data_IF_345956604493
#
_entry.id   IF_345956604493
#
_cell.length_a   1.000
_cell.length_b   1.000
_cell.length_c   1.000
_cell.angle_alpha   90.00
_cell.angle_beta   90.00
_cell.angle_gamma   90.00
#
_symmetry.space_group_name_H-M   'P 1'
#
loop_
_entity.id
_entity.type
_entity.pdbx_description
1 polymer ?
#
# COMPACT_ATOMS: atom_id res chain seq x y z
N UNK A 1 -1.71 -30.67 2.29
CA UNK A 1 -0.77 -31.24 1.45
C UNK A 1 -0.14 -29.65 0.81
N UNK A 2 1.30 -29.52 0.84
CA UNK A 2 1.66 -28.57 -0.24
C UNK A 2 2.28 -28.73 -1.06
N UNK A 3 1.16 -28.29 -2.40
CA UNK A 3 1.64 -28.42 -3.44
C UNK A 3 2.65 -27.61 -3.79
N UNK A 4 3.88 -27.84 -3.47
CA UNK A 4 5.23 -26.76 -3.71
C UNK A 4 4.99 -25.76 -4.86
N UNK A 5 4.66 -24.61 -4.62
CA UNK A 5 4.73 -23.74 -5.79
C UNK A 5 6.63 -23.49 -6.09
N UNK A 6 6.63 -24.23 -7.23
CA UNK A 6 8.27 -23.94 -7.60
C UNK A 6 8.35 -22.48 -8.15
N UNK A 7 8.54 -21.39 -6.75
CA UNK A 7 8.82 -20.27 -7.05
C UNK A 7 10.49 -20.24 -7.78
N UNK A 8 10.38 -19.70 -8.89
CA UNK A 8 12.15 -19.52 -9.58
C UNK A 8 12.11 -17.94 -9.66
N UNK A 9 13.84 -18.02 -9.03
CA UNK A 9 14.36 -16.11 -8.99
C UNK A 9 13.76 -15.60 -10.32
N UNK A 10 13.72 -16.12 -11.33
CA UNK A 10 13.39 -15.07 -12.49
C UNK A 10 12.15 -14.39 -12.21
N UNK A 11 11.02 -15.33 -11.56
CA UNK A 11 9.88 -14.51 -11.23
C UNK A 11 10.03 -14.00 -9.97
N UNK A 12 10.43 -13.67 -9.19
CA UNK A 12 10.88 -12.47 -8.10
C UNK A 12 11.00 -10.92 -8.81
N UNK A 13 11.74 -10.74 -9.75
CA UNK A 13 11.79 -9.61 -10.80
C UNK A 13 10.34 -8.77 -11.21
N UNK A 14 9.62 -9.96 -11.05
CA UNK A 14 8.24 -9.73 -11.80
C UNK A 14 7.16 -8.86 -10.69
N UNK A 15 7.55 -9.20 -9.59
CA UNK A 15 7.12 -8.96 -8.36
C UNK A 15 7.47 -7.85 -7.05
N UNK A 16 8.80 -8.14 -6.86
CA UNK A 16 9.54 -7.07 -6.16
C UNK A 16 11.21 -6.93 -6.96
N UNK A 17 11.83 -5.78 -5.85
CA UNK A 17 13.11 -5.66 -6.34
C UNK A 17 14.22 -6.33 -6.05
N UNK A 18 14.99 -7.09 -6.64
CA UNK A 18 15.99 -7.85 -6.71
C UNK A 18 16.82 -7.73 -5.25
N UNK A 19 16.95 -6.41 -5.05
CA UNK A 19 17.53 -6.02 -3.51
C UNK A 19 16.96 -6.46 -2.21
N UNK A 20 15.58 -6.89 -2.44
CA UNK A 20 14.73 -7.11 -1.22
C UNK A 20 14.59 -8.69 -1.04
N UNK A 21 15.26 -9.35 -2.38
CA UNK A 21 15.55 -11.09 -2.21
C UNK A 21 17.13 -10.91 -1.77
N UNK A 22 17.91 -10.20 -1.80
CA UNK A 22 19.04 -10.06 -1.26
C UNK A 22 18.69 -9.82 0.20
N UNK A 23 18.11 -9.12 0.78
CA UNK A 23 17.81 -8.41 1.87
C UNK A 23 17.30 -9.99 2.95
N UNK A 24 16.01 -10.44 2.34
CA UNK A 24 15.78 -11.77 2.54
C UNK A 24 17.00 -12.80 3.24
N UNK A 25 18.01 -13.23 2.24
CA UNK A 25 18.79 -13.99 2.07
C UNK A 25 19.87 -13.44 3.23
N UNK A 26 19.96 -12.36 3.04
CA UNK A 26 21.20 -12.07 4.13
C UNK A 26 20.66 -11.60 5.41
N UNK A 27 19.37 -11.12 6.36
CA UNK A 27 18.88 -10.89 6.81
C UNK A 27 18.45 -11.88 8.38
N UNK A 28 18.81 -12.90 7.96
CA UNK A 28 18.97 -13.96 8.59
C UNK A 28 20.20 -14.78 8.43
N UNK A 29 20.63 -15.51 9.50
CA UNK A 29 21.68 -16.46 9.69
C UNK A 29 21.61 -17.60 8.65
N UNK A 30 22.88 -18.09 8.07
CA UNK A 30 22.79 -19.25 6.74
C UNK A 30 22.51 -20.73 7.90
N UNK A 31 22.73 -21.00 9.34
CA UNK A 31 22.10 -21.91 9.81
C UNK A 31 20.43 -22.08 9.96
N UNK A 32 19.98 -20.46 10.20
CA UNK A 32 18.28 -20.80 10.07
C UNK A 32 17.92 -20.60 8.86
N UNK A 33 16.01 -21.53 8.78
CA UNK A 33 15.37 -21.37 8.16
C UNK A 33 15.19 -20.58 7.63
N UNK A 34 15.13 -19.85 6.26
CA UNK A 34 14.09 -18.80 6.32
C UNK A 34 12.80 -18.95 5.82
N UNK A 35 11.81 -18.35 6.58
CA UNK A 35 10.73 -18.63 6.29
C UNK A 35 9.94 -17.27 4.98
N UNK A 36 9.65 -18.10 3.75
CA UNK A 36 8.91 -17.17 2.94
C UNK A 36 7.96 -17.51 2.36
N UNK A 37 6.87 -16.91 2.81
CA UNK A 37 5.85 -16.39 2.06
C UNK A 37 5.37 -15.76 1.11
N UNK A 38 5.17 -15.97 -0.28
CA UNK A 38 5.21 -14.91 -1.60
C UNK A 38 3.66 -13.53 -1.30
N UNK A 39 2.90 -14.49 -0.07
CA UNK A 39 1.95 -13.39 0.19
C UNK A 39 2.21 -12.43 1.28
N UNK A 40 3.55 -12.45 2.06
CA UNK A 40 4.23 -11.68 2.95
C UNK A 40 5.17 -10.86 2.35
N UNK A 41 5.40 -10.76 0.76
CA UNK A 41 6.19 -9.52 0.23
C UNK A 41 6.27 -7.94 0.49
N UNK A 42 4.38 -7.97 0.57
CA UNK A 42 4.79 -5.84 1.06
C UNK A 42 5.21 -6.11 2.69
N UNK A 43 5.18 -6.87 3.37
CA UNK A 43 5.90 -6.94 4.59
C UNK A 43 7.56 -6.92 4.44
N UNK A 44 7.54 -8.01 3.89
CA UNK A 44 9.36 -7.91 3.86
C UNK A 44 9.96 -6.58 3.07
N UNK A 45 9.45 -5.62 2.04
CA UNK A 45 9.44 -4.43 1.03
C UNK A 45 9.50 -3.81 2.12
N UNK A 46 8.55 -3.33 3.02
CA UNK A 46 8.17 -2.39 4.11
C UNK A 46 9.57 -2.82 5.06
N UNK A 47 10.17 -3.69 5.58
CA UNK A 47 11.48 -4.17 6.31
C UNK A 47 12.39 -3.81 5.85
N UNK A 48 12.42 -3.80 4.14
CA UNK A 48 13.71 -3.33 3.61
C UNK A 48 13.93 -1.61 3.30
N UNK A 49 12.53 -1.44 3.06
CA UNK A 49 12.59 0.30 3.01
C UNK A 49 13.08 0.92 4.80
N UNK A 50 12.66 0.19 5.35
CA UNK A 50 13.03 0.81 6.91
C UNK A 50 15.03 0.58 7.18
N UNK A 51 15.14 -0.64 6.52
CA UNK A 51 16.66 -0.64 6.72
C UNK A 51 17.23 0.79 5.91
N UNK A 52 16.85 0.93 4.83
CA UNK A 52 17.27 1.71 3.34
C UNK A 52 17.01 3.33 4.29
N UNK A 53 16.08 3.35 5.09
CA UNK A 53 15.82 5.20 5.46
C UNK A 53 17.06 4.85 7.07
N UNK A 54 16.87 3.67 7.64
CA UNK A 54 18.19 3.41 8.72
C UNK A 54 19.42 3.70 7.73
N UNK A 55 19.69 2.97 6.89
CA UNK A 55 21.15 3.10 6.40
C UNK A 55 21.66 4.84 6.02
N UNK A 56 20.83 5.33 5.44
CA UNK A 56 20.90 7.13 5.04
C UNK A 56 21.14 7.61 6.49
N UNK A 57 20.08 7.94 6.80
CA UNK A 57 20.14 7.91 8.56
C UNK A 57 21.57 7.92 9.61
N UNK A 58 21.89 6.69 9.39
CA UNK A 58 23.20 6.43 10.35
C UNK A 58 24.36 6.97 9.45
N UNK A 59 24.50 6.67 8.09
CA UNK A 59 25.70 7.40 7.39
C UNK A 59 25.46 9.09 7.47
N UNK A 60 24.65 9.40 7.78
CA UNK A 60 24.35 10.85 8.17
C UNK A 60 25.17 11.35 9.21
N UNK A 61 24.54 10.61 10.47
CA UNK A 61 25.33 10.57 11.72
C UNK A 61 26.65 10.22 11.82
N UNK A 62 27.19 9.10 11.16
CA UNK A 62 28.29 9.24 11.24
C UNK A 62 29.68 10.25 10.25
N UNK A 63 28.77 10.68 9.73
CA UNK A 63 29.37 12.12 8.50
C UNK A 63 29.78 13.53 9.68
N UNK A 64 28.54 13.44 10.60
CA UNK A 64 28.38 14.27 11.52
C UNK A 64 29.22 13.81 12.24
N UNK A 65 30.07 12.94 13.07
CA UNK A 65 31.11 12.73 13.81
C UNK A 65 30.95 11.57 14.97
N UNK A 66 29.81 10.95 14.58
CA UNK A 66 28.84 10.07 15.76
C UNK A 66 29.47 8.94 15.53
N UNK A 67 29.68 8.22 16.90
CA UNK A 67 30.19 6.49 16.41
C UNK A 67 29.04 5.56 16.24
N UNK A 68 28.75 4.51 15.92
CA UNK A 68 27.95 3.76 15.71
C UNK A 68 28.05 2.66 16.44
N UNK A 69 27.10 2.20 17.41
CA UNK A 69 27.06 0.74 18.06
C UNK A 69 27.53 -0.43 17.25
N UNK A 70 27.25 -1.81 17.72
CA UNK A 70 27.94 -2.73 16.65
C UNK A 70 26.35 -3.12 15.85
N UNK A 71 24.66 -3.08 16.99
CA UNK A 71 23.84 -3.41 15.75
C UNK A 71 23.59 -2.26 14.48
N UNK A 72 24.16 -1.15 14.99
CA UNK A 72 23.83 0.01 13.56
C UNK A 72 24.90 -0.43 12.31
N UNK A 73 25.82 -0.90 12.82
CA UNK A 73 27.14 -1.06 11.78
C UNK A 73 26.81 -2.48 10.71
N UNK A 74 25.56 -3.37 11.53
CA UNK A 74 25.46 -4.39 11.53
C UNK A 74 24.24 -4.02 10.38
N UNK A 75 23.44 -3.10 10.83
CA UNK A 75 22.43 -2.53 9.54
C UNK A 75 22.87 -2.23 8.22
N UNK A 76 24.11 -1.30 8.17
CA UNK A 76 24.96 -0.63 7.43
C UNK A 76 25.45 -1.51 6.59
N UNK A 77 25.87 -2.39 7.14
CA UNK A 77 26.86 -3.82 6.37
C UNK A 77 25.67 -4.73 5.51
N UNK A 78 24.21 -4.89 6.28
CA UNK A 78 23.64 -5.77 5.72
C UNK A 78 23.39 -4.96 4.73
N UNK A 79 22.51 -3.44 4.47
CA UNK A 79 22.33 -2.78 3.51
C UNK A 79 22.96 -2.27 2.45
N UNK A 80 24.22 -2.24 2.31
CA UNK A 80 25.10 -2.73 1.59
C UNK A 80 25.91 -3.80 0.92
N UNK A 81 25.73 -4.94 1.30
CA UNK A 81 25.23 -6.18 0.69
C UNK A 81 24.16 -6.32 0.06
N UNK A 82 23.11 -6.20 0.30
CA UNK A 82 22.01 -6.10 -0.32
C UNK A 82 21.82 -5.49 -1.54
N UNK A 83 22.49 -4.39 -1.43
CA UNK A 83 21.87 -2.90 -2.77
C UNK A 83 23.57 -3.01 -2.80
N UNK A 84 23.71 -3.73 -4.45
CA UNK A 84 25.57 -3.32 -4.68
C UNK A 84 24.71 -2.13 -5.74
N UNK A 85 24.15 -1.96 -6.34
CA UNK A 85 23.84 -0.10 -7.00
C UNK A 85 23.58 0.20 -6.01
N UNK A 86 24.36 1.37 -5.04
CA UNK A 86 23.94 2.10 -4.11
C UNK A 86 23.50 3.44 -4.28
N UNK A 87 22.35 4.22 -4.63
CA UNK A 87 21.83 5.13 -4.74
C UNK A 87 21.95 6.52 -4.06
N UNK A 88 22.59 7.55 -4.91
CA UNK A 88 23.04 8.29 -4.09
C UNK A 88 22.69 9.52 -2.96
N UNK A 89 21.03 9.03 -2.62
CA UNK A 89 20.77 10.07 -1.78
C UNK A 89 19.31 8.92 -1.21
N UNK A 90 18.59 9.03 -0.06
CA UNK A 90 17.34 8.25 0.48
C UNK A 90 16.11 8.31 -0.99
N UNK A 91 16.26 7.12 -1.97
CA UNK A 91 15.27 7.45 -2.93
C UNK A 91 14.01 7.59 -2.27
N UNK A 92 12.74 7.48 -3.14
CA UNK A 92 11.42 7.73 -3.16
C UNK A 92 11.07 6.76 -2.87
N UNK A 93 10.29 6.51 -1.46
CA UNK A 93 9.55 5.56 -0.91
C UNK A 93 7.93 5.46 -0.92
N UNK A 94 7.21 5.09 -1.65
CA UNK A 94 5.68 5.26 -1.45
C UNK A 94 5.86 3.17 -0.64
N UNK A 95 4.74 3.48 0.06
CA UNK A 95 4.46 2.28 1.21
C UNK A 95 4.28 1.26 -0.60
N UNK A 96 4.50 0.05 -0.08
CA UNK A 96 4.24 -1.34 -1.39
C UNK A 96 2.61 -1.62 -1.24
N UNK A 97 2.09 -1.65 -0.28
CA UNK A 97 0.66 -1.93 -0.25
C UNK A 97 -0.24 -1.00 -0.66
N UNK A 98 0.21 0.37 -0.59
CA UNK A 98 -0.25 1.53 -1.23
C UNK A 98 -0.27 1.16 -2.87
N UNK A 99 1.06 0.86 -3.72
CA UNK A 99 1.68 0.89 -4.58
C UNK A 99 0.24 -0.36 -5.29
N UNK A 100 0.13 -1.07 -4.38
CA UNK A 100 -0.83 -2.20 -4.87
C UNK A 100 -1.47 -1.76 -5.06
N UNK A 101 -2.26 -0.94 -4.92
CA UNK A 101 -3.77 -0.28 -4.78
C UNK A 101 -3.93 0.70 -5.76
N UNK A 102 -2.99 1.49 -6.00
CA UNK A 102 -2.79 2.74 -7.01
C UNK A 102 -2.27 2.10 -8.11
N UNK A 103 -1.89 1.22 -8.62
CA UNK A 103 -1.75 0.10 -9.89
C UNK A 103 -2.44 -0.29 -10.04
N UNK A 104 -3.67 -0.63 -9.63
CA UNK A 104 -4.88 -1.22 -10.09
C UNK A 104 -6.17 -0.53 -10.46
N UNK A 105 -5.83 0.77 -9.72
CA UNK A 105 -6.81 1.83 -10.16
C UNK A 105 -6.23 2.97 -11.21
N UNK A 106 -4.99 2.73 -11.44
CA UNK A 106 -5.05 3.68 -12.41
C UNK A 106 -4.08 2.72 -13.44
N UNK A 107 -4.94 1.28 -13.68
CA UNK A 107 -4.43 0.70 -15.08
C UNK A 107 -5.26 1.07 -16.10
N UNK A 108 -4.89 0.83 -16.93
CA UNK A 108 -5.83 1.36 -18.04
C UNK A 108 -5.53 0.19 -19.00
N UNK A 109 -6.62 -0.96 -19.56
CA UNK A 109 -6.94 -1.52 -19.60
C UNK A 109 -6.89 -1.83 -21.84
N UNK A 110 -7.66 -0.48 -21.92
CA UNK A 110 -6.43 -0.47 -23.33
C UNK A 110 -5.43 -0.73 -23.70
N UNK A 111 -4.57 0.23 -23.34
CA UNK A 111 -3.67 0.65 -22.92
C UNK A 111 -2.43 -0.61 -22.80
N UNK A 112 -3.24 -1.55 -21.79
CA UNK A 112 -2.52 -2.45 -21.07
C UNK A 112 -1.45 -2.30 -20.05
N UNK A 113 -1.15 -0.65 -19.63
CA UNK A 113 -0.20 0.05 -19.16
C UNK A 113 -1.00 1.06 -17.89
N UNK A 114 0.00 1.45 -16.57
CA UNK A 114 -0.21 1.66 -15.80
C UNK A 114 -0.48 3.42 -15.87
N UNK A 115 -1.08 4.06 -16.15
CA UNK A 115 -1.30 5.44 -16.36
C UNK A 115 -0.61 6.37 -15.08
N UNK A 116 0.46 6.67 -15.55
CA UNK A 116 1.39 7.85 -14.45
C UNK A 116 0.90 9.07 -14.43
N UNK A 117 -0.05 9.42 -15.32
CA UNK A 117 -0.22 10.90 -14.59
C UNK A 117 -1.49 10.69 -13.74
N UNK A 118 -2.40 9.75 -13.75
CA UNK A 118 -3.19 9.69 -12.70
C UNK A 118 -2.65 8.97 -11.43
N UNK A 119 -1.59 8.47 -11.18
CA UNK A 119 -0.92 7.35 -10.25
C UNK A 119 -0.13 9.13 -9.93
N UNK A 120 0.54 9.77 -10.26
CA UNK A 120 1.38 11.07 -10.07
C UNK A 120 -0.62 11.96 -9.15
N UNK A 121 -1.33 12.14 -9.84
CA UNK A 121 -2.40 12.82 -8.99
C UNK A 121 -2.57 12.00 -7.71
N UNK A 122 -2.46 11.21 -7.71
CA UNK A 122 -3.41 10.16 -6.51
C UNK A 122 -2.72 10.60 -6.00
N UNK A 123 -0.77 10.33 -5.94
CA UNK A 123 0.23 10.90 -4.98
C UNK A 123 -0.06 12.30 -4.39
N UNK A 124 -0.25 13.42 -5.60
CA UNK A 124 -0.20 14.88 -5.04
C UNK A 124 -1.49 14.81 -3.93
N UNK A 125 -2.88 13.86 -3.97
CA UNK A 125 -3.78 14.09 -2.86
C UNK A 125 -3.38 13.34 -1.60
N UNK A 126 -2.69 12.69 -1.72
CA UNK A 126 -2.18 11.70 -0.53
C UNK A 126 -0.61 12.38 -0.14
N UNK A 127 -0.68 13.63 0.09
CA UNK A 127 0.50 14.15 0.50
C UNK A 127 1.91 14.29 0.11
N UNK A 128 2.04 14.17 -1.19
CA UNK A 128 3.31 13.23 -2.03
C UNK A 128 3.71 14.70 -2.46
N UNK A 129 3.30 15.89 -1.82
CA UNK A 129 3.91 17.32 -2.90
C UNK A 129 4.77 17.38 -3.93
N UNK A 130 6.14 17.11 -3.24
CA UNK A 130 6.86 16.85 -4.34
C UNK A 130 7.50 15.76 -5.78
N UNK A 131 6.43 15.51 -5.93
CA UNK A 131 6.05 14.20 -6.33
C UNK A 131 6.45 14.26 -8.36
N UNK A 132 5.82 15.76 -8.51
CA UNK A 132 6.14 16.41 -9.67
C UNK A 132 7.49 17.13 -9.75
N UNK A 133 8.28 16.68 -8.78
CA UNK A 133 9.84 17.42 -8.62
C UNK A 133 10.99 16.15 -8.94
N UNK A 134 10.02 14.71 -8.73
CA UNK A 134 11.34 13.41 -8.61
C UNK A 134 11.61 13.51 -9.78
N UNK A 135 13.27 13.42 -9.23
CA UNK A 135 14.25 12.87 -10.39
C UNK A 135 14.07 11.40 -11.35
N UNK A 136 14.72 11.26 -12.46
CA UNK A 136 14.83 9.99 -13.07
C UNK A 136 14.44 8.83 -12.68
N UNK A 137 15.37 8.93 -11.66
CA UNK A 137 15.96 7.61 -10.35
C UNK A 137 14.53 6.73 -9.76
N UNK A 138 14.33 8.26 -9.37
CA UNK A 138 12.96 8.20 -8.31
C UNK A 138 11.82 7.27 -9.27
N UNK A 139 11.47 8.50 -10.25
CA UNK A 139 10.50 7.96 -11.33
C UNK A 139 10.83 6.78 -11.78
N UNK A 140 11.92 6.34 -12.24
CA UNK A 140 11.68 4.61 -12.39
C UNK A 140 11.72 3.99 -11.64
N UNK A 141 12.32 4.14 -10.29
CA UNK A 141 11.61 3.04 -9.24
C UNK A 141 10.67 2.80 -8.98
N UNK A 142 9.47 4.28 -8.82
CA UNK A 142 8.10 4.30 -8.62
C UNK A 142 7.62 3.60 -9.96
N UNK A 143 7.74 3.82 -11.31
CA UNK A 143 7.06 3.01 -12.25
C UNK A 143 7.35 1.48 -11.83
N UNK A 144 8.66 0.93 -12.01
CA UNK A 144 9.07 -0.60 -11.30
C UNK A 144 8.32 -1.09 -10.43
N UNK A 145 8.16 -0.35 -9.46
CA UNK A 145 7.71 -0.55 -8.01
C UNK A 145 6.15 -0.76 -8.08
N UNK A 146 5.27 0.35 -9.05
CA UNK A 146 4.00 0.20 -9.06
C UNK A 146 3.83 -1.44 -10.31
N UNK A 147 5.08 -1.44 -11.37
CA UNK A 147 4.14 -2.65 -12.17
C UNK A 147 4.34 -4.27 -11.13
N UNK A 148 5.43 -4.25 -10.36
CA UNK A 148 5.46 -5.13 -9.16
C UNK A 148 4.35 -5.86 -8.28
N UNK A 149 4.15 -4.24 -8.03
CA UNK A 149 2.91 -4.56 -6.94
C UNK A 149 1.58 -4.80 -7.94
N UNK A 150 1.44 -4.21 -8.64
CA UNK A 150 0.20 -4.95 -9.91
C UNK A 150 0.11 -6.42 -9.92
N UNK A 151 1.79 -7.06 -10.28
CA UNK A 151 2.04 -8.42 -10.34
C UNK A 151 1.67 -8.99 -9.41
N UNK A 152 2.17 -8.45 -8.24
CA UNK A 152 2.12 -9.24 -6.67
C UNK A 152 0.55 -9.40 -6.31
N UNK A 153 -0.02 -8.33 -6.66
CA UNK A 153 -1.74 -8.58 -6.38
C UNK A 153 -2.37 -9.60 -7.34
N UNK A 154 -2.23 -9.19 -8.45
CA UNK A 154 -2.55 -10.22 -9.07
C UNK A 154 -2.52 -11.82 -9.03
N UNK A 155 -1.57 -11.75 -8.49
CA UNK A 155 -0.82 -13.30 -7.92
C UNK A 155 -1.22 -13.80 -6.99
N UNK A 156 -1.24 -13.05 -5.61
CA UNK A 156 -0.97 -13.29 -4.61
C UNK A 156 -1.87 -12.63 -3.44
N UNK A 157 -1.99 -11.48 -4.08
CA UNK A 157 -2.69 -10.29 -3.15
C UNK A 157 -4.31 -10.80 -3.75
N UNK A 158 -5.19 -8.80 -3.22
CA UNK A 158 -6.60 -9.35 -3.68
C UNK A 158 -6.28 -8.04 -5.24
N UNK A 159 -7.47 -9.23 -5.70
CA UNK A 159 -7.68 -8.21 -6.88
C UNK A 159 -8.93 -7.35 -6.75
N UNK A 160 -8.07 -5.73 -6.87
CA UNK A 160 -9.65 -5.00 -6.86
C UNK A 160 -10.96 -4.44 -8.02
N UNK A 161 -12.09 -4.96 -7.62
CA UNK A 161 -12.79 -4.78 -8.18
C UNK A 161 -13.89 -3.76 -7.93
N UNK A 162 -14.55 -2.79 -8.34
CA UNK A 162 -14.94 -1.62 -8.06
C UNK A 162 -16.52 -2.24 -8.41
N UNK A 163 -17.72 -2.41 -7.60
CA UNK A 163 -18.74 -2.76 -8.64
C UNK A 163 -19.43 -1.80 -8.69
N UNK A 164 -20.62 -1.73 -9.26
CA UNK A 164 -21.16 -1.10 -10.33
C UNK A 164 -22.40 -0.65 -8.77
N UNK A 165 -23.06 0.16 -8.86
CA UNK A 165 -24.37 1.17 -8.43
C UNK A 165 -25.00 0.42 -8.05
N UNK A 166 -25.66 -0.32 -9.08
CA UNK A 166 -26.80 -1.65 -8.35
C UNK A 166 -26.41 -2.48 -7.50
N UNK A 167 -25.41 -3.20 -7.95
CA UNK A 167 -24.86 -4.35 -6.74
C UNK A 167 -24.25 -3.72 -5.68
N UNK A 168 -23.76 -2.03 -5.35
CA UNK A 168 -24.19 -1.24 -4.00
C UNK A 168 -24.76 -1.20 -3.20
N UNK A 169 -26.31 -1.11 -3.99
CA UNK A 169 -27.25 -0.90 -3.41
C UNK A 169 -27.90 -2.00 -2.91
N UNK A 170 -27.28 -3.15 -3.77
CA UNK A 170 -28.15 -4.63 -3.40
C UNK A 170 -27.38 -4.91 -1.79
N UNK A 171 -25.98 -4.75 -1.70
CA UNK A 171 -25.21 -5.07 -0.79
C UNK A 171 -25.53 -4.39 0.80
N UNK A 172 -25.80 -2.74 0.04
CA UNK A 172 -25.93 -1.94 1.76
C UNK A 172 -27.41 -2.37 1.88
N UNK A 173 -28.36 -3.42 1.38
CA UNK A 173 -29.68 -3.86 1.66
C UNK A 173 -29.63 -4.63 2.64
N UNK A 174 -28.52 -6.08 2.48
CA UNK A 174 -27.93 -6.55 3.15
C UNK A 174 -27.26 -6.27 4.35
N UNK A 175 -27.05 -5.17 4.80
CA UNK A 175 -26.26 -4.59 6.22
C UNK A 175 -27.26 -4.36 7.16
N UNK A 176 -26.78 -4.05 8.45
CA UNK A 176 -27.45 -4.30 9.59
C UNK A 176 -28.13 -2.70 9.96
N UNK A 177 -29.10 -2.28 10.95
CA UNK A 177 -29.15 -1.15 11.26
C UNK A 177 -28.49 -0.26 11.60
N UNK A 178 -27.41 -0.47 12.19
CA UNK A 178 -26.08 0.33 13.04
C UNK A 178 -25.12 0.40 11.66
N UNK A 179 -25.11 -0.02 10.94
CA UNK A 179 -24.33 -0.27 9.96
C UNK A 179 -24.44 0.61 8.70
N UNK A 180 -26.13 1.23 8.13
CA UNK A 180 -26.72 1.90 7.79
C UNK A 180 -26.53 3.34 8.05
N UNK A 181 -26.91 3.51 9.50
CA UNK A 181 -27.32 4.21 10.44
C UNK A 181 -25.41 5.06 10.03
N UNK A 182 -24.37 4.30 10.20
CA UNK A 182 -22.86 4.62 10.31
C UNK A 182 -22.85 5.48 8.95
N UNK A 183 -23.32 4.49 8.07
CA UNK A 183 -22.58 4.97 6.50
C UNK A 183 -23.61 6.67 6.56
N UNK A 184 -24.44 6.89 6.81
CA UNK A 184 -24.94 7.87 6.70
C UNK A 184 -24.29 8.91 7.49
N UNK A 185 -23.63 8.74 8.46
CA UNK A 185 -22.58 9.63 9.74
C UNK A 185 -21.70 10.01 8.43
N UNK A 186 -21.12 8.93 8.19
CA UNK A 186 -19.66 8.75 7.88
C UNK A 186 -19.45 9.39 6.34
N UNK A 187 -20.93 9.26 5.31
CA UNK A 187 -21.05 10.74 4.40
C UNK A 187 -20.64 11.98 4.80
N UNK A 188 -21.63 12.18 5.46
CA UNK A 188 -21.63 13.72 6.34
C UNK A 188 -20.41 14.07 6.70
N UNK A 189 -19.56 13.08 7.35
CA UNK A 189 -18.60 13.61 7.88
C UNK A 189 -17.52 13.95 6.81
N UNK A 190 -17.18 12.81 5.60
CA UNK A 190 -16.45 12.90 4.59
C UNK A 190 -16.39 14.07 3.49
N UNK A 191 -17.53 14.84 3.85
CA UNK A 191 -17.50 16.47 3.63
C UNK A 191 -16.85 17.74 4.39
N UNK A 192 -16.41 17.24 5.59
CA UNK A 192 -15.71 18.30 6.22
C UNK A 192 -14.12 17.68 6.31
N UNK A 193 -14.02 16.17 6.15
CA UNK A 193 -12.37 16.02 6.57
C UNK A 193 -11.29 16.15 4.94
N UNK A 194 -10.29 16.22 5.64
CA UNK A 194 -9.39 16.21 4.65
C UNK A 194 -9.37 14.65 4.05
N UNK A 195 -8.89 14.71 2.44
CA UNK A 195 -9.38 13.37 1.61
C UNK A 195 -7.95 12.72 1.56
N UNK A 196 -7.12 12.37 3.06
CA UNK A 196 -5.97 11.40 2.92
C UNK A 196 -6.53 10.35 3.66
N UNK A 197 -4.86 9.28 3.22
CA UNK A 197 -5.24 7.98 3.47
C UNK A 197 -5.50 7.88 5.15
N UNK A 198 -4.58 8.47 6.61
CA UNK A 198 -4.65 8.44 7.54
C UNK A 198 -6.01 9.18 8.37
N UNK A 199 -6.62 10.29 7.40
CA UNK A 199 -7.64 10.90 7.98
C UNK A 199 -9.00 10.14 8.08
N UNK A 200 -8.96 9.35 6.84
CA UNK A 200 -9.82 8.80 6.36
C UNK A 200 -10.03 7.83 7.01
N UNK A 201 -9.13 6.90 7.56
CA UNK A 201 -8.77 6.02 8.65
C UNK A 201 -9.34 6.02 9.88
N UNK A 202 -8.91 7.37 10.46
CA UNK A 202 -8.73 7.59 11.71
C UNK A 202 -10.65 7.97 12.12
N UNK A 203 -11.26 8.83 11.05
CA UNK A 203 -12.44 9.07 10.72
C UNK A 203 -13.47 7.64 10.67
N UNK A 204 -13.04 6.79 9.73
CA UNK A 204 -13.95 5.43 10.30
C UNK A 204 -13.95 4.86 11.76
N UNK A 205 -12.90 4.75 11.68
CA UNK A 205 -12.89 4.54 13.50
C UNK A 205 -13.53 4.95 14.19
N UNK A 206 -13.09 6.44 14.40
CA UNK A 206 -13.98 7.54 15.26
C UNK A 206 -15.41 7.61 15.31
N UNK A 207 -15.94 7.46 14.33
CA UNK A 207 -17.36 7.50 13.90
C UNK A 207 -18.28 6.47 14.18
N UNK A 208 -17.26 5.30 13.97
CA UNK A 208 -18.14 4.01 13.92
C UNK A 208 -17.85 3.45 15.62
N UNK A 209 -17.03 4.27 16.12
CA UNK A 209 -17.21 4.39 18.15
C UNK A 209 -17.85 5.26 18.67
N UNK A 210 -18.21 6.77 17.88
CA UNK A 210 -19.40 7.24 18.29
C UNK A 210 -20.87 7.07 18.66
N UNK A 211 -21.55 5.93 17.69
CA UNK A 211 -22.64 5.23 17.46
C UNK A 211 -22.90 4.13 18.23
N UNK A 212 -21.43 3.76 18.92
CA UNK A 212 -21.40 1.96 19.66
C UNK A 212 -21.19 1.42 18.67
N UNK A 213 -20.65 1.33 17.30
CA UNK A 213 -20.51 0.18 16.14
C UNK A 213 -19.40 -0.33 16.27
N UNK A 214 -18.94 -1.43 16.45
CA UNK A 214 -17.76 -2.27 16.03
C UNK A 214 -16.92 -1.41 14.87
N UNK A 215 -15.52 -0.80 14.62
CA UNK A 215 -14.90 -0.57 13.84
C UNK A 215 -14.87 -1.20 13.20
N UNK A 216 -14.58 -2.71 12.64
CA UNK A 216 -14.76 -3.33 12.20
C UNK A 216 -16.30 -3.53 10.88
N UNK A 217 -16.79 -3.93 11.84
CA UNK A 217 -18.31 -3.69 11.56
C UNK A 217 -18.46 -2.90 10.34
N UNK A 218 -18.03 -1.10 10.31
CA UNK A 218 -17.79 -0.08 9.54
C UNK A 218 -16.81 -0.18 8.29
N UNK A 219 -15.61 -0.92 8.77
CA UNK A 219 -14.85 -1.28 7.59
C UNK A 219 -15.55 -2.13 6.38
N UNK A 220 -16.20 -3.30 7.16
CA UNK A 220 -17.09 -4.54 6.26
C UNK A 220 -17.60 -3.95 5.63
N UNK A 221 -18.79 -2.87 6.25
CA UNK A 221 -19.88 -2.30 5.87
C UNK A 221 -19.34 -1.51 4.26
N UNK A 222 -18.24 -0.46 4.40
CA UNK A 222 -17.77 0.14 3.25
C UNK A 222 -17.12 -0.56 2.17
N UNK A 223 -16.83 -2.20 2.54
CA UNK A 223 -15.77 -2.74 1.65
C UNK A 223 -16.93 -3.62 0.81
N UNK A 224 -17.94 -3.80 1.50
CA UNK A 224 -18.99 -4.27 0.53
C UNK A 224 -20.11 -3.27 -0.27
N UNK A 225 -20.04 -1.87 -0.32
CA UNK A 225 -20.98 -1.13 -0.92
C UNK A 225 -19.90 -0.44 -2.09
N UNK A 226 -18.50 -0.81 -1.67
CA UNK A 226 -17.39 -0.59 -3.05
C UNK A 226 -17.02 -1.71 -3.67
N UNK A 227 -16.31 -3.35 -2.91
CA UNK A 227 -15.92 -3.97 -3.47
C UNK A 227 -16.76 -5.24 -3.73
N UNK A 228 -18.19 -5.16 -2.56
CA UNK A 228 -18.83 -6.49 -2.86
C UNK A 228 -18.20 -7.29 -2.03
N UNK A 229 -17.50 -7.50 -1.30
CA UNK A 229 -16.37 -8.04 -0.11
C UNK A 229 -16.52 -7.63 0.99
N UNK A 230 -16.28 -8.32 2.15
CA UNK A 230 -16.30 -8.43 3.88
C UNK A 230 -15.00 -7.99 3.80
N UNK A 231 -13.85 -8.01 3.23
CA UNK A 231 -12.64 -7.10 3.85
C UNK A 231 -11.66 -6.98 2.27
N UNK A 232 -10.32 -6.05 2.59
CA UNK A 232 -10.21 -5.29 1.05
C UNK A 232 -8.39 -4.84 2.21
N UNK A 233 -7.74 -4.55 0.98
CA UNK A 233 -6.81 -3.53 1.45
C UNK A 233 -7.23 -2.64 2.17
N UNK A 234 -6.20 -1.76 3.05
CA UNK A 234 -6.27 -0.85 3.71
C UNK A 234 -7.06 0.34 3.74
N UNK A 235 -8.50 0.14 4.07
CA UNK A 235 -9.64 1.21 3.62
C UNK A 235 -9.24 2.49 3.16
N UNK A 236 -8.76 3.20 4.29
CA UNK A 236 -8.15 4.81 3.85
C UNK A 236 -7.59 4.67 2.99
N UNK A 237 -6.50 4.09 2.65
CA UNK A 237 -5.78 4.21 0.80
C UNK A 237 -6.32 3.63 0.16
N UNK A 238 -6.98 2.71 0.04
CA UNK A 238 -8.23 2.78 -0.81
C UNK A 238 -8.95 3.74 -1.13
N UNK A 239 -9.75 4.32 -0.10
CA UNK A 239 -10.86 5.61 -0.45
C UNK A 239 -9.76 6.81 -0.89
N UNK A 240 -9.03 6.77 -0.29
CA UNK A 240 -7.98 8.22 -0.50
C UNK A 240 -7.16 7.80 -1.85
N UNK A 241 -7.30 6.59 -2.85
CA UNK A 241 -6.67 7.30 -4.45
C UNK A 241 -7.78 6.71 -5.29
N UNK A 242 -9.28 7.27 -4.92
CA UNK A 242 -10.71 6.79 -5.52
C UNK A 242 -10.80 8.67 -5.35
N UNK A 243 -11.78 8.97 -6.64
CA UNK A 243 -11.94 10.22 -6.60
C UNK A 243 -13.11 10.70 -5.84
N UNK A 244 -13.13 11.80 -4.78
CA UNK A 244 -13.38 12.43 -3.55
C UNK A 244 -15.01 12.30 -3.77
N UNK A 245 -15.81 12.94 -4.96
CA UNK A 245 -16.93 12.72 -5.15
C UNK A 245 -17.78 11.28 -5.02
N UNK A 246 -17.06 10.53 -6.44
CA UNK A 246 -17.09 8.83 -6.31
C UNK A 246 -17.18 8.45 -4.75
N UNK A 247 -16.37 9.00 -4.00
CA UNK A 247 -16.38 8.27 -2.35
C UNK A 247 -18.02 8.45 -2.13
N UNK A 248 -18.34 9.99 -1.97
CA UNK A 248 -19.37 10.76 -1.49
C UNK A 248 -20.42 9.97 -1.98
N UNK A 249 -20.66 10.23 -3.60
CA UNK A 249 -21.93 9.61 -3.68
C UNK A 249 -22.22 7.90 -3.48
N UNK A 250 -21.15 7.32 -3.65
CA UNK A 250 -21.18 6.15 -3.30
C UNK A 250 -21.58 5.80 -2.03
N UNK A 251 -21.16 6.09 -0.89
CA UNK A 251 -21.85 6.16 0.39
C UNK A 251 -23.47 7.14 0.38
N UNK A 252 -23.26 8.16 -0.39
CA UNK A 252 -24.73 8.30 -0.70
C UNK A 252 -25.74 7.10 -1.23
N UNK A 253 -25.40 6.25 -2.34
CA UNK A 253 -25.94 5.37 -2.61
C UNK A 253 -27.47 5.98 -3.80
N UNK A 254 -26.84 7.41 -4.05
CA UNK A 254 -28.24 7.97 -4.83
C UNK A 254 -28.06 7.35 -6.20
N UNK A 255 -29.08 7.04 -6.76
CA UNK A 255 -29.42 7.10 -8.07
C UNK A 255 -29.16 8.19 -9.07
#
# INVERSE_FOLDING_TARGET
SSSGVVFAVKDWTKICHPEVLRYLLLRSKPSKHIDFDLKTIPNLVEDYDELERNYFGLIDRMNNGQELNENERDKVRLYELSTPNMPDKLPLQIPYRFCVVISQIAYNTEKNEIDMDRVLEILRRNNYKDIDKIDKQDFERLKSRLYMARNWALNYGEILTIIDLKEAIEEYNKLNGKQKEWINLFKERLKEIEFQSIVLHESIYNSAKEIGLNPKEAFSASYRIFLGKNYGPKLGSFLSSLDRNFVIDRYSLKR
#
